data_IF_166557562305
#
_entry.id   IF_166557562305
#
_cell.length_a   1.000
_cell.length_b   1.000
_cell.length_c   1.000
_cell.angle_alpha   90.00
_cell.angle_beta   90.00
_cell.angle_gamma   90.00
#
_symmetry.space_group_name_H-M   'P 1'
#
loop_
_entity.id
_entity.type
_entity.pdbx_description
1 polymer ?
#
# COMPACT_ATOMS: atom_id res chain seq x y z
N UNK A 1 -12.10 -12.68 9.76
CA UNK A 1 -11.48 -11.82 8.41
C UNK A 1 -11.09 -10.61 8.15
N UNK A 2 -12.21 -9.92 8.80
CA UNK A 2 -12.15 -8.62 8.52
C UNK A 2 -10.31 -7.84 9.71
N UNK A 3 -10.41 -8.41 10.48
CA UNK A 3 -8.94 -8.36 11.26
C UNK A 3 -7.45 -9.05 10.51
N UNK A 4 -7.93 -10.10 9.78
CA UNK A 4 -6.43 -10.24 8.52
C UNK A 4 -6.21 -9.56 7.35
N UNK A 5 -7.10 -8.68 7.00
CA UNK A 5 -7.26 -7.62 6.25
C UNK A 5 -6.62 -6.30 6.80
N UNK A 6 -7.09 -6.24 8.11
CA UNK A 6 -6.17 -5.09 8.60
C UNK A 6 -4.61 -5.52 9.54
N UNK A 7 -4.41 -6.65 9.34
CA UNK A 7 -2.74 -7.27 9.22
C UNK A 7 -2.19 -7.24 8.38
N UNK A 8 -2.79 -7.98 7.22
CA UNK A 8 -2.07 -7.50 5.79
C UNK A 8 -1.98 -6.06 5.21
N UNK A 9 -2.73 -5.30 5.11
CA UNK A 9 -2.35 -3.96 4.78
C UNK A 9 -1.99 -3.50 6.14
N UNK A 10 -1.60 -3.10 7.18
CA UNK A 10 -0.24 -2.67 8.02
C UNK A 10 0.84 -3.28 7.54
N UNK A 11 1.40 -4.59 7.20
CA UNK A 11 2.02 -4.84 7.24
C UNK A 11 3.21 -4.85 5.61
N UNK A 12 1.91 -4.50 4.88
CA UNK A 12 1.95 -4.30 3.19
C UNK A 12 2.49 -2.63 3.69
N UNK A 13 1.44 -1.61 4.24
CA UNK A 13 1.98 -0.50 4.24
C UNK A 13 3.40 -0.20 5.19
N UNK A 14 4.00 -0.94 5.69
CA UNK A 14 5.38 -0.80 6.36
C UNK A 14 6.24 -1.35 5.17
N UNK A 15 6.05 -2.43 4.66
CA UNK A 15 6.77 -2.83 2.93
C UNK A 15 7.02 -1.55 2.43
N UNK A 16 5.69 -1.01 2.26
CA UNK A 16 5.77 0.25 1.21
C UNK A 16 6.77 1.44 1.49
N UNK A 17 6.68 1.49 2.87
CA UNK A 17 7.24 2.54 3.40
C UNK A 17 9.22 2.20 3.66
N UNK A 18 9.32 0.83 4.42
CA UNK A 18 10.90 0.76 3.89
C UNK A 18 10.94 0.63 2.29
N UNK A 19 10.44 0.27 1.45
CA UNK A 19 10.50 0.49 0.11
C UNK A 19 11.22 2.00 -0.22
N UNK A 20 10.64 2.61 -0.10
CA UNK A 20 10.22 4.10 0.03
C UNK A 20 11.79 4.74 0.42
N UNK A 21 12.02 4.33 1.91
CA UNK A 21 13.06 5.14 2.32
C UNK A 21 14.07 4.44 2.13
N UNK A 22 14.57 3.74 1.11
CA UNK A 22 15.62 2.90 0.86
C UNK A 22 16.24 3.72 -0.81
N UNK A 23 14.86 4.02 -1.41
CA UNK A 23 15.00 4.81 -2.47
C UNK A 23 15.12 6.66 -2.22
N UNK A 24 14.51 6.90 -1.42
CA UNK A 24 14.41 8.31 -0.81
C UNK A 24 14.54 8.41 0.53
N UNK A 25 16.31 8.58 1.51
CA UNK A 25 16.06 8.35 2.60
C UNK A 25 15.45 9.70 3.22
N UNK A 26 14.81 9.37 4.61
CA UNK A 26 14.00 10.47 5.14
C UNK A 26 12.34 10.61 4.39
N UNK A 27 12.07 10.26 3.47
CA UNK A 27 10.68 9.83 3.51
C UNK A 27 10.00 9.10 4.16
N UNK A 28 8.62 9.97 4.76
CA UNK A 28 7.49 9.67 5.72
C UNK A 28 6.05 9.31 5.04
N UNK A 29 5.79 8.52 6.51
CA UNK A 29 4.18 8.14 5.60
C UNK A 29 3.25 9.27 4.92
N UNK A 30 3.38 10.04 5.35
CA UNK A 30 2.82 11.14 4.24
C UNK A 30 3.29 11.17 3.07
N UNK A 31 3.92 11.53 3.01
CA UNK A 31 4.53 11.95 1.62
C UNK A 31 4.22 10.38 0.36
N UNK A 32 3.83 9.35 0.67
CA UNK A 32 3.09 7.78 0.11
C UNK A 32 1.97 8.27 -0.15
N UNK A 33 1.21 9.07 1.06
CA UNK A 33 0.12 9.09 0.26
C UNK A 33 -0.14 10.15 -1.32
N UNK A 34 0.95 10.70 -1.67
CA UNK A 34 0.93 11.27 -2.96
C UNK A 34 2.42 10.85 -3.54
N UNK A 35 2.74 9.68 -4.02
CA UNK A 35 3.98 8.69 -4.50
C UNK A 35 4.43 9.76 -5.75
N UNK A 36 3.87 9.84 -6.53
CA UNK A 36 3.76 10.69 -7.55
C UNK A 36 4.19 12.04 -7.51
N UNK A 37 4.63 12.76 -6.55
CA UNK A 37 4.95 13.89 -6.36
C UNK A 37 6.79 13.45 -6.19
N UNK A 38 7.34 12.62 -6.11
CA UNK A 38 8.52 11.80 -6.03
C UNK A 38 8.91 11.28 -7.47
N UNK A 39 9.46 11.62 -8.22
CA UNK A 39 9.49 10.92 -9.84
C UNK A 39 10.28 9.52 -9.54
N UNK A 40 11.35 9.76 -8.51
CA UNK A 40 12.12 8.26 -7.76
C UNK A 40 11.36 7.52 -7.53
N UNK A 41 10.23 7.49 -6.76
CA UNK A 41 9.35 6.65 -6.65
C UNK A 41 8.68 5.61 -7.88
N UNK A 42 7.62 6.86 -8.59
CA UNK A 42 7.32 6.57 -9.73
C UNK A 42 7.43 5.85 -10.76
N UNK A 43 8.67 6.29 -11.31
CA UNK A 43 9.27 5.44 -12.20
C UNK A 43 10.81 4.43 -11.37
N UNK A 44 10.77 4.14 -10.15
CA UNK A 44 10.85 2.87 -9.48
C UNK A 44 10.13 1.32 -9.60
N UNK A 45 10.64 0.36 -10.25
CA UNK A 45 9.45 -0.70 -10.59
C UNK A 45 9.18 -1.40 -9.48
N UNK A 46 9.96 -1.68 -8.41
CA UNK A 46 10.27 -2.31 -7.38
C UNK A 46 8.44 -1.75 -6.07
N UNK A 47 9.02 -0.27 -6.49
CA UNK A 47 7.76 0.47 -5.73
C UNK A 47 6.82 0.15 -5.71
N UNK A 48 6.72 0.21 -7.56
CA UNK A 48 5.02 0.11 -8.08
C UNK A 48 4.43 -1.24 -8.14
N UNK A 49 5.47 -1.83 -8.12
CA UNK A 49 4.85 -3.14 -7.57
C UNK A 49 4.58 -3.12 -6.16
N UNK A 50 5.26 -3.02 -4.97
CA UNK A 50 4.91 -3.03 -3.64
C UNK A 50 3.08 -2.04 -3.58
N UNK A 51 3.49 -0.94 -4.29
CA UNK A 51 1.93 0.08 -4.09
C UNK A 51 1.08 -0.91 -5.10
N UNK A 52 0.80 -1.58 -5.63
CA UNK A 52 0.06 -2.59 -6.45
C UNK A 52 -0.36 -3.23 -5.89
N UNK A 53 0.51 -3.88 -4.80
CA UNK A 53 -0.31 -4.71 -3.74
C UNK A 53 -0.80 -4.32 -2.68
N UNK A 54 -0.99 -3.07 -2.15
CA UNK A 54 -1.27 -2.52 -1.62
C UNK A 54 -2.74 -2.33 -1.73
N UNK A 55 -2.78 -2.00 -3.00
CA UNK A 55 -4.44 -1.70 -3.95
C UNK A 55 -5.21 -2.48 -4.29
N UNK A 56 -3.96 -3.92 -4.27
CA UNK A 56 -4.47 -5.23 -4.50
C UNK A 56 -5.67 -5.91 -3.30
N UNK A 57 -5.27 -5.55 -2.15
CA UNK A 57 -5.42 -5.93 -0.45
C UNK A 57 -7.09 -5.09 -0.39
N UNK A 58 -6.57 -3.57 -0.67
CA UNK A 58 -7.66 -3.07 -0.34
C UNK A 58 -8.79 -2.97 -1.05
N UNK A 59 -8.67 -3.38 -1.99
CA UNK A 59 -9.52 -3.85 -3.14
C UNK A 59 -10.34 -4.87 -3.16
N UNK A 60 -9.37 -6.12 -2.84
CA UNK A 60 -9.93 -7.37 -2.13
C UNK A 60 -11.45 -7.13 -0.92
N UNK A 61 -9.96 -6.52 0.43
CA UNK A 61 -10.98 -5.82 1.04
C UNK A 61 -12.47 -5.30 1.24
N UNK A 62 -12.65 -4.57 0.01
CA UNK A 62 -13.67 -3.74 -0.41
C UNK A 62 -14.43 -4.87 -0.61
N UNK A 63 -14.10 -5.33 -1.63
CA UNK A 63 -15.28 -6.88 -2.25
C UNK A 63 -15.86 -7.58 -0.95
N UNK A 64 -14.61 -8.19 0.30
CA UNK A 64 -15.17 -8.51 1.05
C UNK A 64 -16.36 -8.51 1.83
N UNK A 65 -16.43 -6.67 2.29
CA UNK A 65 -17.14 -6.34 2.86
C UNK A 65 -18.28 -5.67 2.25
N UNK A 66 -18.28 -5.43 0.64
CA UNK A 66 -19.21 -5.95 -0.08
C UNK A 66 -20.33 -6.69 0.34
N UNK A 67 -19.70 -8.16 0.20
CA UNK A 67 -20.52 -9.48 0.21
C UNK A 67 -20.79 -9.22 1.24
N UNK A 68 -20.68 -8.92 2.14
CA UNK A 68 -20.50 -9.47 3.94
C UNK A 68 -21.78 -8.16 4.27
N UNK A 69 -22.12 -7.30 3.97
CA UNK A 69 -23.21 -6.62 3.89
C UNK A 69 -24.66 -6.93 3.64
N UNK A 70 -24.35 -7.37 2.13
CA UNK A 70 -25.51 -7.86 1.67
C UNK A 70 -26.00 -9.36 1.51
N UNK A 71 -25.57 -9.60 3.01
CA UNK A 71 -25.88 -11.47 3.79
C UNK A 71 -26.66 -10.74 4.75
#
# INVERSE_FOLDING_TARGET
MESVFDDLIGFQKKRLLTCAQRIIPGIIEDDLLQPNDFPSLELHPHFRYEEGVLEGLLTARMAYLSLAKSS
#
